data_IF_279962088562
#
_entry.id   IF_279962088562
#
_cell.length_a   1.000
_cell.length_b   1.000
_cell.length_c   1.000
_cell.angle_alpha   90.00
_cell.angle_beta   90.00
_cell.angle_gamma   90.00
#
_symmetry.space_group_name_H-M   'P 1'
#
loop_
_entity.id
_entity.type
_entity.pdbx_description
1 polymer ?
#
# COMPACT_ATOMS: atom_id res chain seq x y z
N UNK A 1 -6.04 21.83 18.67
CA UNK A 1 -5.23 21.02 17.86
C UNK A 1 -5.53 19.52 18.17
N UNK A 2 -6.07 18.95 17.52
CA UNK A 2 -6.32 17.55 17.25
C UNK A 2 -5.37 16.45 18.03
N UNK A 3 -5.97 15.88 19.13
CA UNK A 3 -4.77 14.50 19.37
C UNK A 3 -5.29 13.46 19.34
N UNK A 4 -4.64 12.19 18.15
CA UNK A 4 -4.29 11.23 18.20
C UNK A 4 -4.89 10.30 19.03
N UNK A 5 -5.97 9.95 18.93
CA UNK A 5 -5.67 8.31 20.40
C UNK A 5 -4.97 7.48 19.99
N UNK A 6 -4.08 7.07 20.75
CA UNK A 6 -3.19 5.60 20.53
C UNK A 6 -3.65 4.56 20.53
N UNK A 7 -4.59 4.47 21.92
CA UNK A 7 -5.20 3.47 22.14
C UNK A 7 -6.35 2.84 21.40
N UNK A 8 -7.06 3.37 20.95
CA UNK A 8 -8.02 3.59 19.86
C UNK A 8 -7.36 2.77 18.95
N UNK A 9 -6.17 3.67 18.05
CA UNK A 9 -5.48 3.36 16.92
C UNK A 9 -4.84 1.92 17.60
N UNK A 10 -4.52 1.85 18.17
CA UNK A 10 -3.41 0.21 17.96
C UNK A 10 -4.80 -1.06 18.41
N UNK A 11 -6.00 -0.54 19.16
CA UNK A 11 -6.97 -1.41 18.81
C UNK A 11 -7.30 -1.31 17.89
N UNK A 12 -7.69 -0.79 16.61
CA UNK A 12 -8.28 -0.83 15.36
C UNK A 12 -7.57 -1.74 14.85
N UNK A 13 -5.89 -1.75 15.26
CA UNK A 13 -4.85 -3.05 14.37
C UNK A 13 -4.62 -3.80 14.78
N UNK A 14 -5.17 -4.17 16.25
CA UNK A 14 -4.71 -5.08 16.88
C UNK A 14 -3.33 -5.60 17.28
N UNK A 15 -2.52 -4.16 17.35
CA UNK A 15 -1.30 -4.05 18.19
C UNK A 15 -0.90 -3.89 19.68
N UNK A 16 0.34 -4.42 19.92
CA UNK A 16 0.02 -4.37 21.44
C UNK A 16 1.41 -4.47 21.60
N UNK A 17 2.55 -3.84 20.71
CA UNK A 17 3.91 -4.09 20.78
C UNK A 17 4.45 -2.86 21.73
N UNK A 18 5.85 -2.73 21.68
CA UNK A 18 5.86 -1.33 22.90
C UNK A 18 6.33 -0.13 21.80
N UNK A 19 5.77 1.08 22.80
CA UNK A 19 5.65 1.93 22.41
C UNK A 19 7.16 2.66 22.04
N UNK A 20 8.04 2.11 22.32
CA UNK A 20 9.14 3.25 21.92
C UNK A 20 9.50 3.20 20.66
N UNK A 21 10.48 4.57 20.09
CA UNK A 21 10.63 4.89 18.85
C UNK A 21 11.97 3.96 18.17
N UNK A 22 11.85 2.88 18.29
CA UNK A 22 12.72 1.78 17.87
C UNK A 22 12.43 0.72 16.12
N UNK A 23 13.42 0.56 15.90
CA UNK A 23 13.18 -0.17 14.68
C UNK A 23 11.99 -1.65 14.53
N UNK A 24 12.07 -2.22 15.87
CA UNK A 24 11.45 -2.73 15.84
C UNK A 24 9.51 -2.32 16.16
N UNK A 25 9.61 -1.61 16.91
CA UNK A 25 8.30 -0.90 16.85
C UNK A 25 7.61 -0.36 15.44
N UNK A 26 8.50 0.07 14.40
CA UNK A 26 8.71 0.79 13.36
C UNK A 26 7.96 -0.45 12.07
N UNK A 27 8.96 -1.50 12.49
CA UNK A 27 8.51 -2.76 11.37
C UNK A 27 7.37 -3.45 12.39
N UNK A 28 7.00 -3.65 13.43
CA UNK A 28 5.97 -4.43 13.71
C UNK A 28 4.42 -3.43 13.70
N UNK A 29 4.24 -2.04 14.06
CA UNK A 29 3.13 -1.21 13.43
C UNK A 29 3.08 -1.23 12.37
N UNK A 30 4.03 -1.09 11.32
CA UNK A 30 3.41 -1.27 9.97
C UNK A 30 2.95 -2.07 9.37
N UNK A 31 3.34 -3.04 10.32
CA UNK A 31 2.57 -4.80 9.47
C UNK A 31 1.52 -4.79 9.96
N UNK A 32 1.15 -4.40 11.16
CA UNK A 32 0.39 -4.15 12.39
C UNK A 32 -0.92 -3.47 11.15
N UNK A 33 -0.56 -2.18 10.25
CA UNK A 33 -1.37 -1.22 10.43
C UNK A 33 -1.94 -1.87 8.86
N UNK A 34 -0.88 -2.07 8.14
CA UNK A 34 -1.54 -2.77 6.30
C UNK A 34 -2.45 -4.04 6.75
N UNK A 35 -2.29 -5.23 7.47
CA UNK A 35 -2.93 -6.00 7.55
C UNK A 35 -4.48 -5.71 8.20
N UNK A 36 -4.63 -4.44 9.10
CA UNK A 36 -5.82 -3.89 9.99
C UNK A 36 -6.64 -3.18 9.61
N UNK A 37 -5.82 -2.01 8.59
CA UNK A 37 -6.96 -0.89 8.45
C UNK A 37 -6.93 -1.51 6.63
N UNK A 38 -8.07 -1.91 5.38
CA UNK A 38 -7.77 -1.68 4.62
C UNK A 38 -8.02 -0.71 3.42
N UNK A 39 -7.27 -1.18 2.28
CA UNK A 39 -6.99 0.11 1.35
C UNK A 39 -8.33 0.17 0.44
N UNK A 40 -9.24 1.28 0.53
CA UNK A 40 -10.46 1.53 -0.24
C UNK A 40 -10.78 3.11 -1.08
N UNK A 41 -11.43 2.67 -1.76
CA UNK A 41 -12.17 4.06 -2.42
C UNK A 41 -13.14 4.57 -2.61
N UNK A 42 -14.12 3.99 -1.75
CA UNK A 42 -15.69 3.57 -1.61
C UNK A 42 -16.20 5.17 -1.59
N UNK A 43 -15.73 6.03 -0.81
CA UNK A 43 -15.83 7.62 -0.62
C UNK A 43 -15.96 8.44 -2.02
N UNK A 44 -14.57 8.07 -2.64
CA UNK A 44 -14.42 8.82 -3.90
C UNK A 44 -15.80 8.05 -5.30
N UNK A 45 -15.58 6.88 -5.04
CA UNK A 45 -16.19 6.31 -5.88
C UNK A 45 -18.16 6.87 -6.11
N UNK A 46 -18.50 6.86 -4.50
CA UNK A 46 -19.79 7.85 -4.58
C UNK A 46 -19.78 9.34 -4.78
N UNK A 47 -18.97 9.52 -5.00
CA UNK A 47 -18.43 11.04 -5.46
C UNK A 47 -18.53 12.35 -4.07
N UNK A 48 -17.80 11.21 -3.16
CA UNK A 48 -16.87 12.38 -1.82
C UNK A 48 -15.72 12.93 -2.20
N UNK A 49 -14.82 13.54 -1.53
CA UNK A 49 -14.14 14.14 -1.67
C UNK A 49 -13.18 13.39 0.23
N UNK A 50 -12.06 12.26 0.12
CA UNK A 50 -12.05 11.86 1.46
C UNK A 50 -11.21 13.22 2.27
N UNK A 51 -11.49 13.63 3.50
CA UNK A 51 -11.11 14.67 4.47
C UNK A 51 -9.76 14.39 4.85
N UNK A 52 -8.80 14.99 4.91
CA UNK A 52 -7.35 14.89 5.18
C UNK A 52 -7.36 15.92 6.47
N UNK A 53 -8.40 16.13 7.24
CA UNK A 53 -7.80 17.03 8.58
C UNK A 53 -7.84 15.25 9.48
N UNK A 54 -6.33 15.72 10.45
CA UNK A 54 -6.31 14.78 11.20
C UNK A 54 -7.71 14.16 11.81
N UNK A 55 -8.61 14.93 12.42
CA UNK A 55 -9.82 14.70 13.43
C UNK A 55 -10.75 13.68 12.45
N UNK A 56 -11.14 14.03 11.05
CA UNK A 56 -11.77 13.26 10.35
C UNK A 56 -11.16 11.90 9.75
N UNK A 57 -9.72 11.98 9.67
CA UNK A 57 -8.78 10.90 9.48
C UNK A 57 -9.07 9.51 10.64
N UNK A 58 -9.05 10.47 11.56
CA UNK A 58 -9.37 9.31 13.19
C UNK A 58 -10.50 8.53 13.00
N UNK A 59 -11.42 9.52 12.76
CA UNK A 59 -12.96 9.16 13.54
C UNK A 59 -13.32 8.27 12.22
N UNK A 60 -13.16 8.28 10.93
CA UNK A 60 -13.50 7.46 9.63
C UNK A 60 -12.34 5.66 9.95
N UNK A 61 -10.78 5.81 9.62
CA UNK A 61 -10.22 4.78 9.81
C UNK A 61 -10.17 4.11 11.11
N UNK A 62 -10.36 4.90 12.12
CA UNK A 62 -9.82 4.26 13.75
C UNK A 62 -11.40 4.12 14.22
N UNK A 63 -11.96 4.28 14.27
CA UNK A 63 -13.72 5.23 14.86
C UNK A 63 -14.88 4.26 14.28
N UNK A 64 -14.80 4.51 13.01
CA UNK A 64 -15.70 3.96 12.20
C UNK A 64 -15.56 2.48 11.29
N UNK A 65 -14.31 2.53 11.37
CA UNK A 65 -14.09 0.82 10.88
C UNK A 65 -13.40 0.38 9.48
N UNK A 66 -13.69 2.20 9.05
CA UNK A 66 -13.61 2.03 7.69
C UNK A 66 -11.93 1.96 7.51
N UNK A 67 -11.96 2.11 6.06
CA UNK A 67 -10.38 2.41 5.45
C UNK A 67 -9.86 3.40 4.71
N UNK A 68 -8.83 3.46 3.67
CA UNK A 68 -9.22 4.76 3.01
C UNK A 68 -8.16 4.61 2.28
N UNK A 69 -7.72 5.63 1.21
CA UNK A 69 -6.52 5.34 0.22
C UNK A 69 -5.15 5.55 0.57
N UNK A 70 -4.46 6.05 0.09
CA UNK A 70 -2.55 6.26 0.40
C UNK A 70 -2.89 7.67 1.16
N UNK A 71 -3.01 9.05 0.63
CA UNK A 71 -3.12 10.36 1.77
C UNK A 71 -3.94 9.73 3.30
N UNK A 72 -4.95 8.83 3.12
CA UNK A 72 -5.43 8.94 4.86
C UNK A 72 -4.66 8.33 5.48
N UNK A 73 -4.04 6.92 4.88
CA UNK A 73 -3.57 5.96 5.80
C UNK A 73 -2.04 6.75 6.39
N UNK A 74 -1.10 7.49 5.25
CA UNK A 74 0.05 7.65 5.59
C UNK A 74 0.16 9.15 6.68
N UNK A 75 -1.36 9.75 6.50
CA UNK A 75 -1.09 10.53 7.50
C UNK A 75 -1.32 9.86 8.46
N UNK A 76 -2.60 9.15 8.99
CA UNK A 76 -2.69 8.87 10.31
C UNK A 76 -1.19 7.60 10.97
N UNK A 77 -0.92 7.29 10.05
CA UNK A 77 0.60 6.82 10.44
C UNK A 77 1.65 7.45 10.72
N UNK A 78 1.45 8.89 9.88
CA UNK A 78 2.79 9.63 10.65
C UNK A 78 2.49 10.19 11.84
N UNK A 79 1.00 10.75 12.03
CA UNK A 79 0.51 11.01 12.80
C UNK A 79 1.05 10.25 14.11
N UNK A 80 0.66 9.50 14.07
CA UNK A 80 1.24 7.71 14.97
C UNK A 80 2.62 7.79 15.39
N UNK A 81 3.34 7.98 14.45
CA UNK A 81 4.99 7.95 14.66
C UNK A 81 5.50 9.05 15.11
N UNK A 82 4.60 9.76 14.80
CA UNK A 82 5.31 11.61 15.65
C UNK A 82 4.86 10.97 16.89
N UNK A 83 3.73 10.51 17.32
CA UNK A 83 3.42 10.71 18.58
C UNK A 83 3.87 9.30 19.74
N UNK A 84 4.95 8.61 18.79
CA UNK A 84 5.89 7.92 19.29
C UNK A 84 7.10 8.29 19.59
N UNK A 85 7.32 9.47 18.91
CA UNK A 85 8.65 10.25 19.26
C UNK A 85 9.83 10.20 17.89
N UNK A 86 8.90 9.09 16.87
CA UNK A 86 9.99 9.48 15.74
C UNK A 86 9.91 10.75 14.95
N UNK A 87 11.43 10.59 14.69
CA UNK A 87 11.04 11.55 13.15
C UNK A 87 10.30 11.45 11.83
N UNK A 88 9.76 12.30 10.97
CA UNK A 88 8.54 11.86 10.14
C UNK A 88 8.74 12.69 9.42
N UNK A 89 9.29 12.79 7.57
CA UNK A 89 8.79 13.45 6.69
C UNK A 89 7.98 13.03 5.73
N UNK A 90 7.00 13.87 5.63
CA UNK A 90 6.39 13.32 4.33
C UNK A 90 6.84 13.35 3.05
N UNK A 91 6.73 12.69 1.95
CA UNK A 91 7.14 12.52 0.72
C UNK A 91 5.64 12.40 -0.48
N UNK A 92 5.98 12.49 -1.53
CA UNK A 92 5.72 12.04 -2.64
C UNK A 92 5.96 11.50 -3.61
N UNK A 93 5.03 10.38 -4.49
CA UNK A 93 5.70 9.61 -5.44
C UNK A 93 4.57 10.00 -6.42
N UNK A 94 5.30 9.33 -7.95
CA UNK A 94 4.62 8.64 -9.19
C UNK A 94 4.00 7.30 -9.43
N UNK A 95 3.34 7.20 -9.12
CA UNK A 95 2.75 5.62 -9.36
C UNK A 95 3.20 5.09 -10.39
N UNK A 96 3.94 3.89 -10.61
CA UNK A 96 4.83 3.39 -12.00
C UNK A 96 3.64 2.27 -12.31
N UNK A 97 3.93 1.45 -11.68
CA UNK A 97 2.80 -0.12 -12.04
C UNK A 97 3.42 -0.25 -12.92
N UNK A 98 5.07 -0.33 -13.64
CA UNK A 98 5.54 -0.67 -14.88
C UNK A 98 5.23 -0.19 -15.90
N UNK A 99 4.75 1.04 -15.91
CA UNK A 99 5.22 2.38 -16.67
C UNK A 99 6.13 2.50 -17.04
N UNK A 100 6.65 3.15 -18.19
CA UNK A 100 7.98 4.50 -18.65
C UNK A 100 6.79 5.67 -18.38
N UNK A 101 5.33 5.76 -18.23
CA UNK A 101 5.46 6.76 -18.92
C UNK A 101 5.24 8.07 -17.48
N UNK A 102 5.11 9.00 -17.80
CA UNK A 102 5.56 10.02 -16.90
C UNK A 102 4.04 10.48 -16.42
N UNK A 103 3.54 9.89 -14.91
CA UNK A 103 2.51 10.32 -13.93
C UNK A 103 2.70 11.37 -13.03
N UNK A 104 1.73 11.88 -12.95
CA UNK A 104 1.23 12.68 -11.82
C UNK A 104 2.25 12.35 -10.39
N UNK A 105 2.59 13.74 -9.60
CA UNK A 105 2.67 12.60 -8.05
C UNK A 105 1.57 12.32 -7.30
N UNK A 106 1.37 11.55 -7.45
CA UNK A 106 -0.26 11.35 -6.50
C UNK A 106 -0.60 10.16 -5.74
N UNK A 107 0.49 9.76 -4.90
CA UNK A 107 0.59 8.67 -3.89
C UNK A 107 1.67 9.33 -2.75
N UNK A 108 1.39 8.88 -1.81
CA UNK A 108 1.87 9.50 -0.31
C UNK A 108 2.59 8.39 0.05
N UNK A 109 3.67 9.14 0.49
CA UNK A 109 4.79 7.94 1.32
C UNK A 109 5.35 8.49 2.61
N UNK A 110 6.18 8.42 3.52
CA UNK A 110 7.31 8.83 4.21
C UNK A 110 8.36 8.15 4.33
N UNK A 111 9.19 9.02 4.73
CA UNK A 111 10.52 8.69 5.36
C UNK A 111 10.73 8.98 6.73
N UNK A 112 11.40 8.00 7.71
CA UNK A 112 10.87 7.43 9.19
C UNK A 112 12.57 7.80 9.61
N UNK A 113 12.73 8.55 10.53
CA UNK A 113 14.01 8.65 11.45
C UNK A 113 13.87 7.88 12.89
N UNK A 114 14.71 6.72 12.70
CA UNK A 114 14.90 5.98 14.35
C UNK A 114 16.05 6.17 14.91
N UNK A 115 15.78 6.49 16.29
CA UNK A 115 17.23 6.88 17.05
C UNK A 115 17.84 5.58 16.61
N UNK A 116 19.19 5.64 16.53
CA UNK A 116 19.88 4.93 16.71
C UNK A 116 20.45 4.35 15.42
N UNK A 117 19.83 4.29 14.20
CA UNK A 117 20.28 3.98 13.27
C UNK A 117 20.71 4.74 12.24
N UNK A 118 21.69 4.36 10.92
CA UNK A 118 22.38 5.08 10.21
C UNK A 118 21.65 5.31 9.08
N UNK A 119 20.54 5.55 8.74
CA UNK A 119 19.86 5.85 7.35
C UNK A 119 18.24 5.61 7.67
N UNK A 120 17.49 7.06 7.48
CA UNK A 120 16.08 6.63 7.15
C UNK A 120 15.22 5.13 6.84
N UNK A 121 13.84 5.26 7.45
CA UNK A 121 13.43 4.26 6.53
C UNK A 121 12.24 4.56 6.03
N UNK A 122 12.10 4.38 4.68
CA UNK A 122 11.13 4.26 3.88
C UNK A 122 9.58 3.16 4.04
N UNK A 123 8.72 3.95 4.99
CA UNK A 123 7.69 3.33 5.13
C UNK A 123 6.13 4.02 4.05
N UNK A 124 5.51 3.23 3.86
CA UNK A 124 4.39 3.20 3.40
C UNK A 124 3.64 2.03 3.43
N UNK A 125 2.49 2.57 4.19
CA UNK A 125 1.40 1.82 4.63
C UNK A 125 -0.32 1.90 3.79
N UNK A 126 0.34 2.86 2.66
CA UNK A 126 -0.96 3.49 2.00
C UNK A 126 -0.84 2.95 0.67
N UNK A 127 -0.34 2.11 0.14
CA UNK A 127 -0.30 1.90 -1.71
C UNK A 127 -1.06 1.32 -1.93
N UNK A 128 -1.67 0.17 -0.99
CA UNK A 128 -2.56 -0.72 -1.04
C UNK A 128 -1.83 -2.16 -2.05
N UNK A 129 -2.28 -2.94 -2.44
CA UNK A 129 -1.98 -4.34 -3.29
C UNK A 129 -0.63 -3.61 -4.09
N UNK A 130 0.12 -4.15 -3.37
CA UNK A 130 2.04 -3.92 -4.20
C UNK A 130 2.43 -2.99 -3.01
N UNK A 131 2.13 -2.82 -2.05
CA UNK A 131 2.73 -1.81 -1.36
C UNK A 131 3.59 -2.94 -0.09
N UNK A 132 4.34 -1.73 0.67
CA UNK A 132 5.00 -2.34 1.98
C UNK A 132 4.66 -3.18 2.49
N UNK A 133 4.67 -4.41 2.93
CA UNK A 133 4.12 -4.98 4.74
C UNK A 133 5.13 -4.15 6.23
N UNK A 134 6.53 -3.72 5.44
CA UNK A 134 7.38 -3.71 6.54
C UNK A 134 8.07 -2.21 5.44
N UNK A 135 8.71 -1.67 6.54
CA UNK A 135 9.82 -0.29 6.07
C UNK A 135 11.13 -0.87 5.78
N UNK A 136 11.87 0.24 4.72
CA UNK A 136 12.96 -0.55 4.01
C UNK A 136 13.74 0.75 4.53
N UNK A 137 15.10 0.29 4.87
CA UNK A 137 16.02 1.63 5.24
C UNK A 137 16.16 2.21 3.87
N UNK A 138 16.35 3.47 3.76
CA UNK A 138 16.89 4.27 2.20
C UNK A 138 18.51 3.61 1.96
N UNK A 139 18.37 2.84 0.96
CA UNK A 139 19.68 1.92 0.55
C UNK A 139 19.14 1.57 -0.34
N UNK A 140 20.16 1.36 -1.69
CA UNK A 140 19.94 1.38 -2.98
C UNK A 140 20.45 -0.49 -2.91
N UNK A 141 19.66 -1.19 -3.71
CA UNK A 141 19.64 -2.66 -4.22
C UNK A 141 19.89 -3.91 -3.06
N UNK A 142 18.83 -3.39 -1.93
CA UNK A 142 19.02 -4.61 -0.80
C UNK A 142 17.91 -4.81 -0.68
N UNK A 143 18.14 -6.03 -1.77
CA UNK A 143 16.46 -7.15 -1.46
C UNK A 143 16.05 -7.30 0.05
N UNK A 144 14.45 -6.92 0.35
CA UNK A 144 14.38 -7.59 1.45
C UNK A 144 13.05 -8.30 1.39
N UNK A 145 12.81 -9.46 1.76
CA UNK A 145 12.02 -10.37 1.82
C UNK A 145 11.11 -10.17 3.06
N UNK A 146 9.65 -9.92 2.96
CA UNK A 146 8.00 -9.80 3.73
C UNK A 146 7.60 -10.71 3.67
N UNK A 147 7.16 -12.20 4.03
CA UNK A 147 6.38 -12.94 4.02
C UNK A 147 6.62 -13.10 2.94
N UNK A 148 5.85 -13.73 1.63
CA UNK A 148 5.86 -14.39 0.12
C UNK A 148 6.00 -12.54 -0.64
N UNK A 149 6.16 -12.15 -0.19
CA UNK A 149 6.72 -10.99 -1.23
C UNK A 149 8.43 -10.27 -1.15
N UNK A 150 8.70 -9.98 -1.83
CA UNK A 150 10.04 -9.04 -1.90
C UNK A 150 10.23 -7.89 -3.05
N UNK A 151 10.76 -6.83 -1.84
CA UNK A 151 11.06 -5.67 -2.19
C UNK A 151 12.30 -4.93 -2.20
N UNK A 152 13.04 -3.89 -2.87
CA UNK A 152 13.43 -3.35 -2.78
C UNK A 152 13.35 -1.95 -3.27
N UNK A 153 14.84 -1.26 -2.64
CA UNK A 153 14.50 0.43 -3.64
C UNK A 153 16.28 0.49 -4.21
N UNK A 154 16.06 0.83 -5.68
CA UNK A 154 16.83 1.65 -6.61
C UNK A 154 17.16 3.04 -6.54
N UNK A 155 17.95 3.38 -7.53
CA UNK A 155 18.32 4.95 -7.51
C UNK A 155 18.32 5.12 -8.89
N UNK A 156 17.84 5.89 -9.89
CA UNK A 156 17.73 6.69 -10.92
C UNK A 156 18.04 7.95 -11.05
N UNK A 157 19.48 8.44 -10.68
CA UNK A 157 19.97 9.66 -10.75
C UNK A 157 19.16 10.11 -9.44
N UNK A 158 18.51 11.33 -9.37
CA UNK A 158 17.51 11.89 -8.18
C UNK A 158 16.36 11.07 -7.95
N UNK A 159 16.23 10.34 -8.64
CA UNK A 159 14.76 9.17 -7.92
C UNK A 159 15.13 8.30 -7.45
N UNK A 160 14.32 7.69 -6.47
CA UNK A 160 14.39 6.15 -5.59
C UNK A 160 13.13 5.96 -6.33
N UNK A 161 13.01 4.15 -6.48
CA UNK A 161 12.48 3.40 -6.99
C UNK A 161 11.97 2.44 -6.15
N UNK A 162 10.96 2.29 -5.67
CA UNK A 162 10.28 1.20 -4.76
C UNK A 162 10.34 -0.52 -6.09
N UNK A 163 10.55 -1.19 -6.05
CA UNK A 163 10.49 -2.38 -6.71
C UNK A 163 9.71 -3.44 -5.96
N UNK A 164 9.09 -4.30 -6.52
CA UNK A 164 8.59 -5.59 -5.92
C UNK A 164 9.15 -6.98 -7.27
N UNK A 165 9.20 -8.11 -6.61
CA UNK A 165 8.96 -8.98 -7.65
C UNK A 165 7.53 -9.17 -7.94
N UNK A 166 7.39 -10.00 -9.34
CA UNK A 166 6.08 -10.03 -9.97
C UNK A 166 5.87 -11.75 -10.48
N UNK A 167 5.59 -12.51 -10.28
CA UNK A 167 6.05 -13.62 -10.78
C UNK A 167 7.68 -13.88 -11.80
N UNK A 168 7.31 -14.76 -12.42
CA UNK A 168 8.83 -14.94 -13.00
C UNK A 168 9.47 -13.62 -13.97
N UNK A 169 8.63 -12.53 -13.94
CA UNK A 169 9.20 -11.49 -15.00
C UNK A 169 10.28 -9.95 -14.11
N UNK A 170 10.98 -10.56 -13.02
CA UNK A 170 11.66 -10.17 -12.38
C UNK A 170 11.35 -8.77 -11.35
N UNK A 171 11.94 -7.77 -11.70
CA UNK A 171 11.48 -6.88 -10.85
C UNK A 171 10.88 -5.83 -11.26
N UNK A 172 9.81 -5.54 -10.78
CA UNK A 172 8.48 -4.90 -11.22
C UNK A 172 8.51 -3.97 -10.31
N UNK A 173 8.73 -2.21 -10.96
CA UNK A 173 8.43 -0.63 -10.34
C UNK A 173 7.02 -0.26 -9.86
N UNK A 174 6.71 -0.36 -8.62
CA UNK A 174 5.66 0.20 -8.01
C UNK A 174 5.50 1.45 -8.50
N UNK A 175 6.57 2.76 -7.89
CA UNK A 175 6.52 3.76 -7.78
C UNK A 175 8.05 4.25 -7.51
N UNK A 176 7.96 5.84 -8.52
CA UNK A 176 9.00 6.72 -8.29
C UNK A 176 8.93 7.88 -7.01
N UNK A 177 10.06 8.20 -6.49
CA UNK A 177 10.11 9.12 -5.52
C UNK A 177 11.11 9.96 -5.85
N UNK A 178 11.31 11.51 -4.68
CA UNK A 178 12.40 11.75 -4.26
C UNK A 178 12.40 12.59 -2.56
N UNK A 179 13.38 12.54 -1.87
CA UNK A 179 13.37 12.80 -0.83
C UNK A 179 12.68 14.34 -0.45
N UNK A 180 12.18 14.98 -1.24
CA UNK A 180 11.77 16.44 -0.98
C UNK A 180 10.55 16.24 -0.09
N UNK A 181 10.70 16.96 1.15
CA UNK A 181 9.68 17.49 2.58
C UNK A 181 8.32 17.39 1.39
N UNK A 182 7.01 17.17 1.59
CA UNK A 182 5.47 17.76 0.96
C UNK A 182 4.83 18.23 2.48
N UNK A 183 4.11 19.28 2.16
CA UNK A 183 3.47 19.46 3.23
C UNK A 183 2.02 19.21 2.69
N UNK A 184 1.14 19.37 4.04
CA UNK A 184 0.09 18.98 4.10
C UNK A 184 -1.05 19.07 2.87
N UNK A 185 -0.88 20.53 2.82
CA UNK A 185 -1.42 20.93 0.84
C UNK A 185 -1.60 20.61 0.10
N UNK A 186 0.14 20.23 -0.28
CA UNK A 186 0.43 19.55 -1.27
C UNK A 186 -0.62 18.37 -1.76
N UNK A 187 -0.68 17.87 -0.18
CA UNK A 187 -1.69 16.31 -0.67
C UNK A 187 -3.09 17.04 -1.05
N UNK A 188 -3.32 17.52 -0.38
CA UNK A 188 -4.85 18.28 -0.54
C UNK A 188 -5.38 18.60 -2.28
N UNK A 189 -4.23 19.30 -2.64
CA UNK A 189 -4.15 19.34 -4.55
C UNK A 189 -4.69 17.71 -5.07
N UNK A 190 -3.39 17.18 -4.34
CA UNK A 190 -3.78 15.92 -5.40
C UNK A 190 -4.56 14.93 -4.93
N UNK A 191 -5.08 15.10 -3.89
CA UNK A 191 -6.64 14.09 -3.55
C UNK A 191 -7.66 15.35 -4.14
N UNK A 192 -7.95 16.48 -4.35
CA UNK A 192 -8.86 16.64 -4.97
C UNK A 192 -8.43 16.03 -6.59
N UNK A 193 -7.93 16.14 -7.45
CA UNK A 193 -7.25 15.57 -8.15
C UNK A 193 -7.75 14.10 -8.37
N UNK A 194 -7.19 13.08 -7.26
CA UNK A 194 -7.90 11.78 -7.50
C UNK A 194 -9.05 11.26 -7.14
N UNK A 195 -9.80 12.49 -6.66
CA UNK A 195 -10.81 12.25 -5.79
C UNK A 195 -11.87 12.77 -7.10
N UNK A 196 -11.74 13.69 -7.99
CA UNK A 196 -12.63 14.41 -8.80
C UNK A 196 -12.23 14.24 -10.17
N UNK A 197 -10.90 14.24 -10.26
CA UNK A 197 -10.83 14.06 -12.37
C UNK A 197 -11.37 12.78 -12.72
N UNK A 198 -11.73 13.56 -13.95
CA UNK A 198 -12.48 12.26 -15.00
C UNK A 198 -11.57 11.40 -14.98
N UNK A 199 -10.44 11.13 -15.31
CA UNK A 199 -9.93 10.23 -15.67
C UNK A 199 -8.72 9.63 -14.24
N UNK A 200 -9.01 10.07 -13.14
CA UNK A 200 -8.81 9.19 -11.69
C UNK A 200 -9.22 7.73 -12.62
N UNK A 201 -8.35 6.77 -11.71
CA UNK A 201 -8.27 5.54 -11.47
C UNK A 201 -9.52 5.25 -10.30
N UNK A 202 -9.89 5.78 -9.52
CA UNK A 202 -10.98 5.57 -8.54
C UNK A 202 -12.15 6.12 -8.36
N UNK A 203 -12.52 6.98 -9.63
CA UNK A 203 -13.67 7.62 -9.84
C UNK A 203 -14.77 6.18 -10.50
N UNK A 204 -14.29 5.18 -11.15
CA UNK A 204 -15.53 4.28 -12.05
C UNK A 204 -15.23 2.91 -11.39
N UNK A 205 -14.58 2.51 -10.53
CA UNK A 205 -14.49 1.28 -10.14
C UNK A 205 -14.34 1.04 -8.57
N UNK A 206 -15.00 -0.12 -7.97
CA UNK A 206 -14.85 0.20 -6.45
C UNK A 206 -13.23 -0.58 -6.30
N UNK A 207 -12.30 -0.37 -5.57
CA UNK A 207 -11.31 -0.78 -5.14
C UNK A 207 -11.27 -1.03 -3.49
N UNK A 208 -10.99 -2.31 -3.02
CA UNK A 208 -10.78 -2.48 -1.52
C UNK A 208 -9.74 -3.42 -1.97
N UNK A 209 -8.69 -3.53 -0.77
CA UNK A 209 -7.65 -4.70 -0.94
C UNK A 209 -6.92 -4.69 0.55
N UNK A 210 -6.44 -5.65 0.61
CA UNK A 210 -6.13 -6.33 2.09
C UNK A 210 -4.64 -6.73 1.37
N UNK A 211 -3.46 -6.50 2.17
CA UNK A 211 -1.97 -7.59 2.06
C UNK A 211 -2.01 -7.66 3.36
N UNK A 212 -1.38 -8.84 3.44
CA UNK A 212 -0.65 -9.54 4.28
C UNK A 212 0.45 -10.17 3.98
N UNK A 213 1.17 -10.96 5.22
CA UNK A 213 2.33 -12.09 4.72
C UNK A 213 2.55 -12.95 4.29
N UNK A 214 0.94 -13.68 4.02
CA UNK A 214 0.66 -15.22 3.31
C UNK A 214 -0.33 -14.96 2.29
N UNK A 215 -0.46 -13.44 1.99
CA UNK A 215 -1.69 -13.46 0.76
C UNK A 215 -2.25 -12.24 0.81
N UNK A 216 -3.05 -11.71 -0.31
CA UNK A 216 -3.38 -10.61 -0.99
C UNK A 216 -5.38 -10.76 -0.75
N UNK A 217 -5.92 -10.18 -0.61
CA UNK A 217 -7.06 -9.84 -1.71
C UNK A 217 -7.41 -8.41 -2.02
N UNK A 218 -7.97 -8.94 -3.17
CA UNK A 218 -8.88 -7.51 -4.19
C UNK A 218 -9.82 -7.52 -4.59
N UNK A 219 -10.82 -6.99 -4.35
CA UNK A 219 -11.97 -6.81 -4.65
C UNK A 219 -12.30 -5.31 -6.02
N UNK A 220 -12.36 -5.39 -7.13
CA UNK A 220 -12.41 -4.74 -8.47
C UNK A 220 -13.88 -5.12 -8.85
N UNK A 221 -15.05 -3.86 -8.85
CA UNK A 221 -16.07 -3.78 -9.12
C UNK A 221 -17.11 -4.87 -8.04
N UNK A 222 -16.90 -5.82 -8.39
CA UNK A 222 -17.74 -7.41 -8.11
C UNK A 222 -16.99 -8.42 -8.24
N UNK A 223 -16.09 -8.63 -8.64
CA UNK A 223 -14.90 -9.35 -8.54
C UNK A 223 -14.00 -9.93 -7.46
N UNK A 224 -14.23 -10.31 -6.72
CA UNK A 224 -13.19 -10.37 -5.57
C UNK A 224 -11.92 -11.66 -6.02
N UNK A 225 -10.78 -11.48 -5.84
CA UNK A 225 -9.50 -11.93 -6.21
C UNK A 225 -8.85 -12.57 -5.08
N UNK A 226 -8.18 -13.96 -4.47
CA UNK A 226 -7.73 -14.06 -3.76
C UNK A 226 -6.35 -14.64 -3.94
N UNK A 227 -4.97 -14.22 -3.72
CA UNK A 227 -4.13 -15.05 -4.04
C UNK A 227 -3.18 -14.67 -2.47
N UNK A 228 -3.00 -16.28 -2.72
CA UNK A 228 -1.91 -16.92 -1.31
C UNK A 228 -0.62 -16.76 -1.89
N UNK A 229 0.17 -17.46 -0.87
CA UNK A 229 1.84 -17.15 -0.92
C UNK A 229 1.93 -18.23 -1.74
N UNK A 230 2.15 -19.23 -2.44
CA UNK A 230 2.12 -19.97 -3.39
C UNK A 230 1.69 -19.49 -4.72
N UNK A 231 1.18 -18.65 -4.99
CA UNK A 231 0.85 -17.93 -6.45
C UNK A 231 -0.35 -18.22 -6.61
N UNK A 232 -0.98 -19.22 -6.20
CA UNK A 232 -2.55 -19.72 -6.51
C UNK A 232 -3.42 -18.57 -6.67
N UNK A 233 -4.29 -18.12 -7.04
CA UNK A 233 -5.57 -17.33 -7.41
C UNK A 233 -6.98 -18.11 -6.94
N UNK A 234 -7.89 -17.63 -6.44
CA UNK A 234 -8.83 -17.95 -6.31
C UNK A 234 -9.85 -16.39 -7.18
N UNK A 235 -10.34 -16.67 -7.70
CA UNK A 235 -11.65 -15.68 -8.25
C UNK A 235 -12.87 -16.04 -8.43
N UNK A 236 -13.79 -14.76 -7.82
CA UNK A 236 -14.93 -14.86 -7.60
C UNK A 236 -15.78 -13.69 -7.69
N UNK A 237 -16.77 -13.71 -9.07
CA UNK A 237 -17.64 -12.70 -9.08
C UNK A 237 -19.16 -12.53 -8.21
N UNK A 238 -18.95 -11.62 -7.34
CA UNK A 238 -20.14 -10.87 -6.17
C UNK A 238 -21.50 -11.33 -7.26
N UNK A 239 -22.64 -11.54 -6.85
CA UNK A 239 -23.93 -11.39 -7.12
C UNK A 239 -24.75 -9.80 -6.85
N UNK A 240 -24.34 -9.24 -6.05
CA UNK A 240 -25.01 -8.19 -5.38
C UNK A 240 -24.38 -7.43 -4.56
N UNK A 241 -24.42 -6.21 -4.06
CA UNK A 241 -24.00 -5.13 -3.27
C UNK A 241 -24.37 -5.75 -1.80
N UNK A 242 -25.50 -7.02 -1.49
CA UNK A 242 -25.42 -7.45 -0.28
C UNK A 242 -24.29 -8.52 0.29
N UNK A 243 -24.24 -9.20 -0.94
CA UNK A 243 -22.86 -10.04 -0.97
C UNK A 243 -21.47 -9.44 -0.56
N UNK A 244 -21.57 -8.06 -1.81
CA UNK A 244 -20.03 -7.10 -1.63
C UNK A 244 -20.00 -7.11 -0.19
N UNK A 245 -20.98 -5.93 0.59
CA UNK A 245 -21.39 -5.64 1.47
C UNK A 245 -20.65 -6.91 3.01
N UNK A 246 -20.82 -8.35 2.65
CA UNK A 246 -21.02 -9.63 3.63
C UNK A 246 -18.92 -9.57 3.29
N UNK A 247 -19.15 -9.68 2.20
CA UNK A 247 -17.21 -9.82 1.95
C UNK A 247 -16.46 -8.79 2.80
N UNK A 248 -17.07 -7.25 2.73
CA UNK A 248 -15.95 -6.33 3.26
C UNK A 248 -15.82 -6.45 4.36
N UNK A 249 -16.69 -7.11 5.26
CA UNK A 249 -16.96 -7.02 6.91
C UNK A 249 -15.62 -8.27 6.83
N UNK A 250 -16.30 -9.29 6.30
CA UNK A 250 -15.60 -10.46 6.61
C UNK A 250 -14.47 -10.23 6.45
N UNK A 251 -13.46 -10.42 5.31
CA UNK A 251 -12.21 -10.82 3.95
C UNK A 251 -11.72 -9.06 4.61
N UNK A 252 -11.73 -8.18 4.36
CA UNK A 252 -11.79 -6.81 4.65
C UNK A 252 -11.52 -5.87 6.30
N UNK A 253 -12.51 -6.93 6.93
CA UNK A 253 -12.75 -5.86 8.64
C UNK A 253 -13.49 -4.67 7.98
N UNK A 254 -13.71 -4.12 7.10
CA UNK A 254 -14.28 -2.64 6.33
C UNK A 254 -16.16 -2.71 6.88
N UNK A 255 -16.09 -1.54 7.41
CA UNK A 255 -17.76 -1.20 8.16
C UNK A 255 -18.31 -0.44 7.03
N UNK A 256 -19.80 -0.52 6.53
CA UNK A 256 -20.42 0.16 6.20
C UNK A 256 -22.02 -0.06 6.00
N UNK A 257 -22.67 1.16 6.19
CA UNK A 257 -24.01 1.04 6.07
C UNK A 257 -24.51 -0.03 4.90
N UNK A 258 -25.33 -1.00 5.89
CA UNK A 258 -25.91 -2.17 5.16
C UNK A 258 -26.91 -1.73 3.87
N UNK A 259 -26.88 -0.79 3.83
CA UNK A 259 -27.97 -0.12 3.12
C UNK A 259 -27.14 0.26 1.77
N UNK A 260 -25.75 0.16 1.61
CA UNK A 260 -25.04 1.08 0.74
C UNK A 260 -25.16 0.15 -0.36
N UNK A 261 -25.09 1.49 -1.57
CA UNK A 261 -25.15 1.20 -3.09
C UNK A 261 -23.94 0.93 -4.05
N UNK A 262 -23.53 0.46 -4.46
CA UNK A 262 -22.54 0.38 -5.44
C UNK A 262 -22.91 0.56 -6.99
N UNK A 263 -22.21 1.54 -7.83
CA UNK A 263 -22.55 2.04 -9.51
C UNK A 263 -22.31 0.14 -9.64
N UNK A 264 -23.09 0.33 -10.61
CA UNK A 264 -23.20 -0.85 -11.41
C UNK A 264 -21.64 -0.95 -12.53
N UNK A 265 -21.14 -2.66 -12.38
CA UNK A 265 -19.67 -2.40 -12.92
C UNK A 265 -20.64 -1.91 -14.60
N UNK A 266 -19.43 -1.84 -15.57
CA UNK A 266 -19.40 -1.02 -16.78
C UNK A 266 -20.06 -2.56 -17.72
N UNK A 267 -20.73 -2.53 -18.21
CA UNK A 267 -21.29 -3.97 -19.39
C UNK A 267 -20.03 -3.88 -20.55
N UNK A 268 -19.44 -5.33 -20.07
CA UNK A 268 -17.78 -5.47 -20.53
C UNK A 268 -18.23 -5.42 -22.13
N UNK A 269 -17.39 -4.28 -22.67
CA UNK A 269 -17.30 -3.38 -23.74
C UNK A 269 -15.85 -3.88 -23.49
N UNK A 270 -15.25 -4.67 -24.83
CA UNK A 270 -13.97 -4.89 -25.08
C UNK A 270 -13.11 -5.13 -24.27
N UNK A 271 -11.55 -5.68 -24.33
CA UNK A 271 -10.57 -5.28 -23.26
C UNK A 271 -9.86 -3.89 -23.48
N UNK A 272 -9.61 -4.14 -22.16
CA UNK A 272 -9.63 -2.42 -21.43
C UNK A 272 -8.23 -1.94 -23.20
N UNK A 273 -8.04 -0.75 -23.29
CA UNK A 273 -6.87 -0.02 -24.27
C UNK A 273 -5.92 0.09 -23.11
N UNK A 274 -4.70 -0.33 -23.36
CA UNK A 274 -3.22 -0.84 -23.01
C UNK A 274 -2.94 0.31 -21.91
N UNK A 275 -3.86 0.97 -21.29
CA UNK A 275 -3.76 2.09 -19.88
C UNK A 275 -4.47 1.87 -18.80
N UNK A 276 -4.81 0.76 -18.55
CA UNK A 276 -5.31 0.04 -17.14
C UNK A 276 -3.89 -1.04 -16.57
N UNK A 277 -3.85 -0.13 -15.68
CA UNK A 277 -2.52 -0.88 -14.47
C UNK A 277 -2.94 -2.31 -14.61
N UNK A 278 -1.90 -3.70 -14.78
CA UNK A 278 -2.01 -5.00 -15.14
C UNK A 278 -2.93 -5.47 -13.65
N UNK A 279 -3.11 -6.53 -13.62
CA UNK A 279 -3.95 -7.27 -13.02
C UNK A 279 -2.99 -7.26 -11.68
N UNK A 280 -3.44 -7.80 -10.32
CA UNK A 280 -2.19 -7.71 -9.28
C UNK A 280 -0.81 -8.45 -9.09
N UNK A 281 -0.26 -8.19 -8.43
CA UNK A 281 0.83 -9.01 -7.92
C UNK A 281 0.91 -10.71 -7.55
N UNK A 282 1.53 -11.59 -8.92
CA UNK A 282 1.62 -12.75 -8.50
C UNK A 282 2.58 -12.94 -7.95
N UNK A 283 2.98 -13.85 -6.67
CA UNK A 283 3.91 -14.48 -5.56
C UNK A 283 5.30 -14.67 -6.83
N UNK A 284 6.33 -14.59 -6.33
CA UNK A 284 7.32 -15.19 -7.19
C UNK A 284 8.42 -16.36 -6.20
N UNK A 285 8.46 -17.30 -7.40
CA UNK A 285 9.44 -18.52 -7.33
C UNK A 285 10.45 -17.94 -6.52
N UNK A 286 10.98 -19.07 -5.51
CA UNK A 286 12.25 -18.78 -5.07
C UNK A 286 13.18 -18.85 -6.00
N UNK A 287 14.63 -17.42 -6.17
CA UNK A 287 15.28 -17.66 -7.03
C UNK A 287 16.23 -18.63 -6.71
N UNK A 288 16.73 -19.77 -8.06
CA UNK A 288 17.53 -20.63 -7.48
C UNK A 288 19.10 -20.42 -7.32
N UNK A 289 19.49 -20.31 -6.54
CA UNK A 289 20.85 -19.59 -6.23
C UNK A 289 21.86 -19.98 -7.30
N UNK A 290 22.44 -18.94 -8.05
CA UNK A 290 23.43 -18.62 -9.12
C UNK A 290 24.51 -19.78 -8.80
N UNK A 291 25.15 -20.41 -9.98
CA UNK A 291 25.78 -21.16 -10.42
C UNK A 291 26.85 -21.38 -9.40
N UNK A 292 27.24 -22.50 -8.46
CA UNK A 292 28.20 -22.85 -8.02
C UNK A 292 29.63 -22.27 -8.56
N UNK A 293 30.36 -21.78 -7.85
CA UNK A 293 31.67 -21.74 -8.60
C UNK A 293 32.43 -22.82 -8.78
N UNK A 294 32.69 -23.28 -10.04
CA UNK A 294 33.60 -24.33 -10.69
C UNK A 294 35.32 -24.39 -9.79
N UNK A 295 35.26 -25.34 -8.94
CA UNK A 295 36.45 -25.12 -8.89
C UNK A 295 37.90 -25.15 -9.93
N UNK A 296 38.60 -24.53 -9.42
CA UNK A 296 39.79 -24.94 -9.87
C UNK A 296 40.36 -25.56 -9.21
N UNK A 297 40.34 -27.11 -9.58
CA UNK A 297 42.20 -27.57 -9.37
C UNK A 297 42.24 -27.74 -10.05
N UNK A 298 43.71 -27.97 -10.51
CA UNK A 298 44.47 -28.29 -11.41
C UNK A 298 46.08 -27.65 -11.06
N UNK A 299 46.17 -29.19 -10.42
CA UNK A 299 47.92 -28.97 -9.73
C UNK A 299 48.97 -29.64 -11.36
N UNK A 300 50.27 -28.59 -11.05
CA UNK A 300 51.96 -29.97 -11.67
C UNK A 300 51.89 -29.71 -13.53
N UNK A 301 53.12 -28.93 -13.08
CA UNK A 301 54.01 -28.66 -14.56
C UNK A 301 54.99 -27.69 -14.29
#
# INVERSE_FOLDING_TARGET
>A
MHHLDLDAYFARIGWSGERAPTRATLRSLHLAHVMGIPFENVEVLLGGVPSLEPADVEAKLVRHGRGGYCFEHNLLFAGVLERLGFGVTRLAARVRMGTDRIRPVTHMLLTVDVPGEEHPYVADVGFGSGGLLEPLPLLPGVSSPQGAWRYRLVREGELWLLETVRGDDGWFTVYAFTTERRESVDFEVANWYIATHPRSPFRGTLRVQRSGPHGRAFLEHRRLTVVASDGSQEIRDLKDDQEVLRVLVRDFGLLLPWDTRFPEPPTRAEPPTTDEPPAPFAVSDPIEKGPKSRRTEGLKG
#
